data_IF_618566907295
#
_entry.id   IF_618566907295
#
_cell.length_a   1.000
_cell.length_b   1.000
_cell.length_c   1.000
_cell.angle_alpha   90.00
_cell.angle_beta   90.00
_cell.angle_gamma   90.00
#
_symmetry.space_group_name_H-M   'P 1'
#
loop_
_entity.id
_entity.type
_entity.pdbx_description
1 polymer ?
#
# COMPACT_ATOMS: atom_id res chain seq x y z
N UNK A 1 -34.37 18.99 35.37
CA UNK A 1 -32.56 19.38 35.19
C UNK A 1 -31.69 18.13 35.32
N UNK A 2 -31.95 16.82 35.71
CA UNK A 2 -30.94 15.47 36.53
C UNK A 2 -31.00 14.39 35.17
N UNK A 3 -31.90 15.11 34.30
CA UNK A 3 -32.35 14.14 33.19
C UNK A 3 -30.94 14.22 31.41
N UNK A 4 -31.25 15.76 31.28
CA UNK A 4 -30.48 16.76 30.58
C UNK A 4 -28.99 16.37 30.61
N UNK A 5 -28.26 16.38 31.80
CA UNK A 5 -26.93 15.75 31.75
C UNK A 5 -26.15 14.52 31.96
N UNK A 6 -27.51 13.72 31.83
CA UNK A 6 -27.10 12.40 31.53
C UNK A 6 -26.95 12.35 29.67
N UNK A 7 -27.96 12.79 29.08
CA UNK A 7 -28.29 13.04 27.76
C UNK A 7 -26.82 13.68 26.61
N UNK A 8 -26.72 14.91 27.91
CA UNK A 8 -25.04 15.29 27.06
C UNK A 8 -24.22 14.79 27.27
N UNK A 9 -23.87 13.83 28.52
CA UNK A 9 -22.86 12.78 28.73
C UNK A 9 -22.83 12.06 27.56
N UNK A 10 -23.61 11.17 26.92
CA UNK A 10 -23.93 10.08 26.08
C UNK A 10 -23.48 10.81 25.20
N UNK A 11 -23.96 12.54 25.08
CA UNK A 11 -23.38 13.51 22.93
C UNK A 11 -22.01 13.44 23.07
N UNK A 12 -20.98 13.36 24.17
CA UNK A 12 -19.63 14.02 23.92
C UNK A 12 -18.96 12.39 24.27
N UNK A 13 -19.37 11.14 24.18
CA UNK A 13 -18.63 10.63 23.60
C UNK A 13 -18.66 10.54 22.56
N UNK A 14 -17.32 11.12 21.74
CA UNK A 14 -17.39 11.14 20.02
C UNK A 14 -16.36 10.13 20.29
N UNK A 15 -17.03 8.86 19.49
CA UNK A 15 -16.17 7.77 19.15
C UNK A 15 -14.37 8.29 18.64
N UNK A 16 -14.13 8.58 19.64
CA UNK A 16 -12.05 7.98 19.86
C UNK A 16 -11.76 7.07 18.67
N UNK A 17 -12.40 6.43 18.22
CA UNK A 17 -12.33 4.93 17.59
C UNK A 17 -11.88 5.05 16.13
N UNK A 18 -12.24 5.91 15.43
CA UNK A 18 -11.44 5.98 13.99
C UNK A 18 -10.46 6.41 13.82
N UNK A 19 -9.25 6.26 15.20
CA UNK A 19 -7.57 6.43 14.11
C UNK A 19 -7.29 4.84 13.59
N UNK A 20 -7.46 5.33 11.90
CA UNK A 20 -6.49 4.11 11.52
C UNK A 20 -5.46 3.86 12.20
N UNK A 21 -5.74 2.62 12.51
CA UNK A 21 -4.02 2.14 12.82
C UNK A 21 -2.42 2.63 12.39
N UNK A 22 -1.93 3.14 12.85
CA UNK A 22 -0.65 3.55 12.30
C UNK A 22 -0.16 2.57 11.73
N UNK A 23 0.69 2.80 10.60
CA UNK A 23 1.31 1.39 10.12
C UNK A 23 2.52 0.73 10.72
N UNK A 24 3.06 1.91 11.75
CA UNK A 24 3.34 0.88 12.53
C UNK A 24 2.96 -0.10 13.40
N UNK A 25 1.98 -0.19 13.72
CA UNK A 25 0.71 -1.48 14.47
C UNK A 25 0.84 -2.51 13.80
N UNK A 26 1.05 -2.57 11.95
CA UNK A 26 0.72 -3.95 11.15
C UNK A 26 2.19 -3.86 11.50
N UNK A 27 3.52 -4.01 11.55
CA UNK A 27 4.42 -4.54 11.73
C UNK A 27 4.73 -5.62 12.94
N UNK A 28 3.90 -5.91 13.56
CA UNK A 28 3.93 -6.85 14.87
C UNK A 28 3.44 -7.84 14.56
N UNK A 29 4.17 -8.83 13.79
CA UNK A 29 3.85 -10.20 13.03
C UNK A 29 3.09 -10.87 14.02
N UNK A 30 2.99 -11.00 15.58
CA UNK A 30 2.11 -11.25 16.69
C UNK A 30 0.58 -10.47 16.24
N UNK A 31 0.04 -9.83 16.09
CA UNK A 31 -1.46 -9.27 15.51
C UNK A 31 -1.68 -10.19 14.91
N UNK A 32 -2.81 -11.18 15.03
CA UNK A 32 -3.78 -11.91 13.79
C UNK A 32 -4.38 -11.80 12.86
N UNK A 33 -4.41 -10.24 13.07
CA UNK A 33 -5.17 -9.23 12.03
C UNK A 33 -4.39 -9.17 10.82
N UNK A 34 -2.90 -9.04 10.88
CA UNK A 34 -2.30 -8.84 9.90
C UNK A 34 -2.57 -9.64 8.58
N UNK A 35 -2.70 -9.56 7.44
CA UNK A 35 -2.48 -10.50 6.21
C UNK A 35 -0.41 -10.09 5.67
N UNK A 36 -0.38 -11.15 5.45
CA UNK A 36 1.52 -10.95 4.77
C UNK A 36 1.45 -11.82 3.49
N UNK A 37 1.92 -11.30 2.36
CA UNK A 37 1.87 -12.01 1.33
C UNK A 37 3.59 -11.72 1.01
N UNK A 38 4.24 -12.66 0.57
CA UNK A 38 5.75 -12.74 0.07
C UNK A 38 5.45 -13.32 -1.31
N UNK A 39 6.72 -12.61 -2.09
CA UNK A 39 6.49 -13.35 -4.04
C UNK A 39 7.82 -13.17 -3.93
N UNK A 40 8.67 -14.66 -4.26
CA UNK A 40 9.91 -14.25 -4.65
C UNK A 40 9.60 -14.26 -6.34
N UNK A 41 10.25 -13.32 -7.22
CA UNK A 41 10.16 -13.12 -8.60
C UNK A 41 11.38 -13.32 -9.12
N UNK A 42 11.24 -14.42 -10.11
CA UNK A 42 12.49 -15.07 -10.86
C UNK A 42 13.15 -14.12 -11.28
N UNK A 43 14.65 -13.94 -11.63
CA UNK A 43 15.52 -12.68 -12.22
C UNK A 43 14.94 -12.97 -13.94
N UNK A 44 14.71 -13.87 -14.49
CA UNK A 44 14.59 -13.98 -16.11
C UNK A 44 13.32 -13.25 -16.15
N UNK A 45 12.07 -12.82 -15.14
CA UNK A 45 11.20 -11.73 -15.47
C UNK A 45 11.47 -10.61 -15.74
N UNK A 46 12.82 -10.09 -15.44
CA UNK A 46 13.36 -9.12 -15.74
C UNK A 46 13.78 -8.43 -16.68
N UNK A 47 14.28 -9.84 -17.86
CA UNK A 47 14.50 -9.66 -18.87
C UNK A 47 13.53 -9.46 -19.87
N UNK A 48 12.82 -8.96 -19.76
CA UNK A 48 11.68 -8.24 -20.85
C UNK A 48 11.75 -6.62 -20.74
N UNK A 49 10.80 -6.19 -22.30
CA UNK A 49 10.79 -5.08 -22.27
C UNK A 49 9.19 -4.50 -22.18
N UNK A 50 9.67 -2.97 -21.38
CA UNK A 50 8.21 -2.83 -21.06
C UNK A 50 6.78 -2.84 -21.49
N UNK A 51 6.84 -3.27 -23.17
CA UNK A 51 5.73 -3.36 -24.36
C UNK A 51 5.11 -4.58 -23.94
N UNK A 52 6.06 -5.78 -23.51
CA UNK A 52 6.00 -6.89 -23.30
C UNK A 52 5.50 -7.73 -22.19
N UNK A 53 5.31 -6.73 -20.84
CA UNK A 53 4.29 -6.66 -19.95
C UNK A 53 3.28 -7.83 -19.36
N UNK A 54 3.37 -8.85 -18.72
CA UNK A 54 2.73 -9.37 -18.14
C UNK A 54 2.19 -8.89 -16.82
N UNK A 55 0.94 -9.02 -16.71
CA UNK A 55 0.03 -8.72 -15.40
C UNK A 55 -0.08 -10.30 -14.64
N UNK A 56 0.51 -10.39 -13.57
CA UNK A 56 0.53 -10.93 -12.60
C UNK A 56 -0.41 -10.72 -11.15
N UNK A 57 -1.50 -11.76 -10.87
CA UNK A 57 -1.94 -11.10 -9.97
C UNK A 57 -1.31 -11.53 -8.56
N UNK A 58 -1.63 -10.75 -7.58
CA UNK A 58 -1.18 -11.57 -6.35
C UNK A 58 -2.27 -12.29 -5.76
N UNK A 59 -2.21 -13.64 -5.03
CA UNK A 59 -3.09 -14.28 -4.35
C UNK A 59 -4.34 -13.84 -3.54
N UNK A 60 -3.95 -12.60 -2.86
CA UNK A 60 -4.56 -11.59 -1.82
C UNK A 60 -4.45 -10.12 -2.78
N UNK A 61 -5.54 -9.79 -2.24
CA UNK A 61 -6.45 -8.23 -2.91
C UNK A 61 -5.75 -7.31 -1.19
N UNK A 62 -4.72 -6.86 -1.48
CA UNK A 62 -4.52 -5.62 -0.01
C UNK A 62 -5.61 -4.05 -0.37
N UNK A 63 -6.22 -4.30 1.06
CA UNK A 63 -7.06 -2.59 0.78
C UNK A 63 -6.61 -1.91 1.49
N UNK A 64 -7.19 -0.81 1.78
CA UNK A 64 -7.32 0.08 2.67
C UNK A 64 -5.38 0.46 2.98
N UNK A 65 -5.15 0.41 4.66
CA UNK A 65 -3.33 0.40 4.74
C UNK A 65 -2.91 -0.34 4.54
N UNK A 66 -1.92 -0.11 3.68
CA UNK A 66 -0.89 -1.44 3.79
C UNK A 66 0.43 -0.97 3.59
N UNK A 67 1.35 -1.73 3.01
CA UNK A 67 2.59 -1.92 2.91
C UNK A 67 3.56 -2.77 2.16
N UNK A 68 4.42 -2.10 1.27
CA UNK A 68 5.15 -3.18 0.26
C UNK A 68 6.46 -3.20 0.66
N UNK A 69 7.16 -4.16 0.42
CA UNK A 69 9.10 -3.97 0.34
C UNK A 69 9.38 -4.52 -0.38
N UNK A 70 10.32 -4.31 -1.27
CA UNK A 70 11.07 -4.68 -2.35
C UNK A 70 12.43 -4.80 -2.54
N UNK A 71 13.01 -6.10 -2.12
CA UNK A 71 14.48 -6.06 -1.84
C UNK A 71 14.70 -6.76 -3.27
N UNK A 72 15.87 -6.10 -3.67
CA UNK A 72 16.53 -6.29 -4.79
C UNK A 72 18.02 -7.41 -4.81
N UNK A 73 17.60 -8.20 -4.58
CA UNK A 73 19.24 -8.84 -4.77
C UNK A 73 19.84 -9.53 -6.03
N UNK A 74 19.20 -8.77 -6.93
CA UNK A 74 19.63 -9.54 -8.73
C UNK A 74 21.24 -8.54 -8.88
N UNK A 75 21.52 -9.72 -9.98
CA UNK A 75 22.86 -9.60 -10.50
C UNK A 75 22.81 -9.31 -11.84
N UNK A 76 23.07 -7.97 -11.88
CA UNK A 76 22.60 -7.31 -13.52
C UNK A 76 24.12 -7.59 -14.31
N UNK A 77 23.61 -8.11 -15.72
CA UNK A 77 24.59 -8.50 -16.59
C UNK A 77 25.04 -7.37 -17.62
N UNK A 78 23.98 -6.80 -17.51
CA UNK A 78 24.02 -5.21 -18.39
C UNK A 78 24.10 -4.09 -18.12
N UNK A 79 25.05 -3.39 -18.16
CA UNK A 79 25.03 -1.26 -17.38
C UNK A 79 24.07 -0.73 -17.86
N UNK A 80 23.11 -0.82 -18.70
CA UNK A 80 21.55 -0.24 -19.10
C UNK A 80 20.39 -1.25 -18.52
N UNK A 81 20.52 -2.61 -17.81
CA UNK A 81 19.57 -3.15 -17.04
C UNK A 81 18.87 -2.70 -16.07
N UNK A 82 17.56 -2.74 -15.38
CA UNK A 82 16.86 -2.39 -14.77
C UNK A 82 16.23 -3.10 -13.95
N UNK A 83 15.93 -3.07 -12.89
CA UNK A 83 14.68 -3.64 -12.67
C UNK A 83 13.70 -2.98 -12.19
N UNK A 84 12.48 -2.84 -12.88
CA UNK A 84 11.45 -2.23 -13.12
C UNK A 84 10.20 -3.20 -12.12
N UNK A 85 9.46 -2.97 -11.23
CA UNK A 85 7.86 -3.14 -10.87
C UNK A 85 7.37 -2.50 -11.08
N UNK A 86 5.99 -2.55 -11.62
CA UNK A 86 4.83 -1.55 -11.34
C UNK A 86 3.77 -2.41 -11.18
N UNK A 87 2.70 -1.58 -10.07
CA UNK A 87 2.06 -2.35 -9.04
C UNK A 87 0.48 -1.44 -9.37
N UNK A 88 -0.27 -2.57 -9.83
CA UNK A 88 -1.53 -2.00 -9.83
C UNK A 88 -2.80 -2.12 -9.37
N UNK A 89 -3.33 -1.34 -9.52
CA UNK A 89 -4.78 -0.83 -8.94
C UNK A 89 -5.71 -1.92 -8.89
N UNK A 90 -6.62 -2.38 -8.30
CA UNK A 90 -7.73 -3.30 -8.47
C UNK A 90 -8.52 -2.98 -9.22
N UNK A 91 -9.07 -1.97 -9.18
CA UNK A 91 -9.89 -1.20 -9.74
C UNK A 91 -9.67 -1.08 -11.87
N UNK A 92 -8.66 -0.70 -12.14
CA UNK A 92 -7.87 -0.14 -13.58
C UNK A 92 -6.33 -0.67 -13.38
N UNK A 93 -6.32 -1.25 -14.39
CA UNK A 93 -4.41 -1.69 -15.00
C UNK A 93 -4.14 0.28 -15.32
N UNK A 94 -4.74 0.58 -15.50
CA UNK A 94 -4.23 2.20 -15.97
C UNK A 94 -4.04 2.81 -15.07
N UNK A 95 -4.19 2.78 -14.04
CA UNK A 95 -3.80 3.27 -12.29
C UNK A 95 -2.58 2.22 -11.91
N UNK A 96 -1.20 3.07 -11.80
CA UNK A 96 -0.20 1.94 -11.46
C UNK A 96 0.72 2.66 -10.61
N UNK A 97 1.52 3.01 -9.77
CA UNK A 97 3.10 2.99 -9.32
C UNK A 97 3.94 2.23 -9.82
N UNK A 98 5.37 2.67 -10.52
CA UNK A 98 6.21 1.83 -10.84
C UNK A 98 7.18 2.17 -9.82
N UNK A 99 8.69 1.62 -9.84
CA UNK A 99 9.84 1.46 -9.17
C UNK A 99 11.12 0.98 -10.12
N UNK A 100 11.62 1.19 -10.81
CA UNK A 100 13.06 1.42 -10.77
C UNK A 100 13.78 1.48 -10.45
N UNK A 101 15.07 -0.21 -10.49
CA UNK A 101 16.23 0.18 -10.16
C UNK A 101 17.24 -0.13 -10.96
N UNK A 102 18.05 0.86 -11.10
CA UNK A 102 18.93 0.54 -12.51
C UNK A 102 20.71 -0.23 -11.94
N UNK A 103 21.04 -0.79 -12.58
CA UNK A 103 22.51 -1.61 -12.36
C UNK A 103 23.72 -0.28 -12.29
N UNK A 104 24.38 -1.32 -11.16
CA UNK A 104 25.78 -1.16 -11.30
C UNK A 104 26.71 -0.20 -12.11
N UNK A 105 27.27 0.76 -12.26
CA UNK A 105 27.91 1.02 -11.05
C UNK A 105 26.78 2.55 -10.28
N UNK A 106 26.12 2.80 -11.42
CA UNK A 106 25.03 4.06 -10.99
C UNK A 106 23.85 4.18 -9.99
N UNK A 107 24.07 2.83 -9.64
CA UNK A 107 21.99 2.76 -8.53
C UNK A 107 21.25 3.31 -8.91
N UNK A 108 21.02 3.54 -10.20
CA UNK A 108 19.69 4.74 -10.88
C UNK A 108 18.62 4.35 -9.55
N UNK A 109 17.69 4.95 -9.60
CA UNK A 109 16.80 4.90 -8.88
C UNK A 109 15.07 5.66 -9.24
N UNK A 110 14.15 5.11 -9.36
CA UNK A 110 13.05 6.37 -10.03
C UNK A 110 11.74 5.78 -9.19
N UNK A 111 11.12 6.47 -9.46
CA UNK A 111 9.66 6.60 -8.65
C UNK A 111 8.41 7.42 -9.85
N UNK A 112 7.66 6.46 -10.04
CA UNK A 112 6.72 7.15 -11.03
C UNK A 112 5.19 6.52 -11.03
N UNK A 113 4.36 7.17 -11.04
CA UNK A 113 2.75 7.43 -11.07
C UNK A 113 2.21 7.34 -12.82
N UNK A 114 1.09 6.49 -12.89
CA UNK A 114 0.20 6.33 -13.97
C UNK A 114 -1.13 6.44 -13.41
N UNK A 115 -2.08 7.58 -13.38
CA UNK A 115 -3.12 7.87 -12.94
C UNK A 115 -4.20 8.40 -14.36
N UNK A 116 -5.81 7.66 -14.42
CA UNK A 116 -6.39 7.66 -15.51
C UNK A 116 -6.53 9.30 -16.37
N UNK A 117 -6.28 10.64 -15.56
CA UNK A 117 -6.89 11.62 -15.43
C UNK A 117 -5.28 12.28 -15.73
N UNK A 118 -4.33 11.60 -15.47
CA UNK A 118 -3.07 12.62 -15.54
C UNK A 118 -2.38 11.95 -16.69
N UNK A 119 -2.08 10.82 -16.52
CA UNK A 119 -1.35 9.89 -17.58
C UNK A 119 0.15 9.35 -16.55
N UNK A 120 0.76 9.09 -17.27
CA UNK A 120 1.87 8.53 -16.90
C UNK A 120 3.09 9.91 -16.44
N UNK A 121 3.55 10.04 -14.83
CA UNK A 121 4.45 11.28 -14.57
C UNK A 121 5.64 10.60 -13.76
N UNK A 122 6.68 11.24 -13.76
CA UNK A 122 7.71 10.82 -13.17
C UNK A 122 8.14 11.46 -12.01
N UNK A 123 8.04 10.94 -10.88
CA UNK A 123 7.63 11.93 -9.39
C UNK A 123 9.07 11.76 -8.59
N UNK A 124 9.83 10.60 -8.87
CA UNK A 124 11.49 11.35 -8.38
C UNK A 124 12.35 10.23 -9.12
N UNK A 125 13.68 10.88 -9.11
CA UNK A 125 14.96 10.37 -9.78
C UNK A 125 15.94 10.47 -9.16
N UNK A 126 17.21 9.56 -9.14
CA UNK A 126 18.24 9.69 -8.32
C UNK A 126 18.95 9.03 -9.48
N UNK A 127 19.77 9.18 -10.38
CA UNK A 127 20.67 9.05 -11.12
C UNK A 127 21.61 8.19 -10.93
N UNK A 128 22.25 8.49 -9.48
CA UNK A 128 23.56 7.84 -8.71
C UNK A 128 23.10 7.52 -7.41
N UNK A 129 23.13 6.34 -6.76
CA UNK A 129 23.24 5.72 -5.31
C UNK A 129 21.98 6.16 -4.97
N UNK A 130 21.29 5.58 -6.01
CA UNK A 130 19.50 5.79 -5.22
C UNK A 130 18.87 4.50 -4.62
N UNK A 131 19.94 3.44 -4.76
CA UNK A 131 19.23 2.37 -3.83
C UNK A 131 21.14 1.64 -3.29
N UNK A 132 20.58 0.62 -2.94
CA UNK A 132 21.56 -0.33 -1.86
C UNK A 132 20.89 -1.84 -2.17
N UNK A 133 21.59 -2.69 -3.00
CA UNK A 133 21.56 -3.92 -2.84
C UNK A 133 21.42 -4.61 -1.52
N UNK A 134 20.46 -5.01 -1.81
CA UNK A 134 19.79 -6.13 -0.20
C UNK A 134 19.22 -5.41 0.65
N UNK A 135 19.19 -3.64 0.64
CA UNK A 135 18.25 -2.54 1.34
C UNK A 135 16.98 -2.64 1.04
N UNK A 136 16.06 -3.10 1.39
CA UNK A 136 14.72 -3.38 0.58
C UNK A 136 13.76 -1.92 0.71
N UNK A 137 13.23 -1.22 -0.36
CA UNK A 137 12.36 -0.26 -0.60
C UNK A 137 11.74 -0.23 0.11
N UNK A 138 11.02 0.50 0.53
CA UNK A 138 9.17 0.20 1.49
C UNK A 138 8.61 1.57 1.19
N UNK A 139 7.03 0.75 0.58
CA UNK A 139 6.57 1.57 0.30
C UNK A 139 5.58 1.41 1.65
N UNK A 140 4.47 2.66 2.01
CA UNK A 140 3.54 2.50 2.84
C UNK A 140 2.81 3.38 1.97
N UNK A 141 1.07 3.56 2.59
CA UNK A 141 0.00 3.87 2.19
C UNK A 141 -1.31 3.81 3.01
N UNK A 142 -2.05 4.76 2.91
CA UNK A 142 -2.91 4.98 4.01
C UNK A 142 -3.81 5.88 3.19
N UNK A 143 -5.33 5.69 2.86
CA UNK A 143 -6.13 6.69 2.35
C UNK A 143 -6.24 7.89 3.13
N UNK A 144 -5.64 8.54 4.65
CA UNK A 144 -5.63 9.74 5.00
C UNK A 144 -4.22 10.34 4.52
N UNK A 145 -2.94 10.00 4.19
CA UNK A 145 -1.81 9.82 4.24
C UNK A 145 -1.17 9.70 2.96
N UNK A 146 -1.69 9.05 1.94
CA UNK A 146 -1.31 8.57 0.54
C UNK A 146 -0.47 7.99 1.21
N UNK A 147 0.34 7.88 -0.48
CA UNK A 147 2.07 6.79 -0.49
C UNK A 147 3.07 7.60 0.08
N UNK A 148 3.74 6.76 0.87
CA UNK A 148 5.24 7.57 1.20
C UNK A 148 6.03 6.48 0.73
N UNK A 149 6.95 6.95 0.00
CA UNK A 149 8.12 5.78 -0.36
C UNK A 149 9.76 5.83 0.57
N UNK A 150 10.45 4.96 0.81
CA UNK A 150 11.49 4.92 1.66
C UNK A 150 12.33 3.91 0.62
N UNK A 151 13.95 4.57 -0.12
CA UNK A 151 14.68 3.62 -1.18
C UNK A 151 15.29 2.87 -0.35
N UNK A 152 15.33 2.72 0.84
CA UNK A 152 16.10 2.11 1.88
C UNK A 152 17.50 2.41 2.14
N UNK A 153 17.73 3.70 1.67
CA UNK A 153 18.50 4.86 2.27
C UNK A 153 17.69 6.34 3.08
N UNK A 154 16.72 6.33 2.72
CA UNK A 154 15.78 7.95 2.62
C UNK A 154 14.34 7.73 2.41
N UNK A 155 13.62 8.67 3.13
CA UNK A 155 12.28 8.53 2.79
C UNK A 155 12.50 9.73 1.51
N UNK A 156 11.97 9.45 -0.26
CA UNK A 156 12.04 10.13 -1.27
C UNK A 156 11.11 10.68 -1.93
N UNK A 157 9.96 10.17 -1.71
CA UNK A 157 8.31 10.16 -1.78
C UNK A 157 7.53 10.81 -0.23
N UNK A 158 6.68 11.60 -0.68
CA UNK A 158 6.17 11.63 1.28
C UNK A 158 4.22 12.11 0.71
N UNK A 159 3.27 11.38 0.86
CA UNK A 159 1.99 11.89 0.95
C UNK A 159 1.52 12.47 -0.54
N UNK A 160 1.90 11.59 -1.46
CA UNK A 160 1.32 11.49 -2.53
C UNK A 160 -0.26 10.94 -2.84
N UNK A 161 -0.89 11.38 -2.85
CA UNK A 161 -2.09 11.03 -3.02
C UNK A 161 -2.91 10.63 -4.28
N UNK A 162 -2.70 9.15 -4.55
CA UNK A 162 -3.45 8.07 -4.90
C UNK A 162 -4.82 7.52 -4.62
N UNK A 163 -5.18 7.84 -3.42
CA UNK A 163 -6.42 7.69 -3.31
C UNK A 163 -7.60 7.44 -4.20
N UNK A 164 -8.10 6.43 -3.80
CA UNK A 164 -7.99 5.11 -3.07
C UNK A 164 -7.52 4.09 -4.13
N UNK A 165 -6.29 3.52 -3.46
CA UNK A 165 -5.40 2.37 -4.36
C UNK A 165 -5.55 0.74 -3.25
N UNK A 166 -6.01 -0.20 -4.17
CA UNK A 166 -5.69 -0.98 -3.82
C UNK A 166 -5.16 -2.17 -4.33
N UNK A 167 -4.01 -2.66 -3.85
CA UNK A 167 -3.04 -3.49 -4.68
C UNK A 167 -3.79 -5.09 -4.82
N UNK A 168 -3.50 -5.21 -6.30
CA UNK A 168 -3.94 -6.44 -7.02
C UNK A 168 -3.50 -7.21 -7.40
N UNK A 169 -2.29 -6.89 -8.66
CA UNK A 169 -1.34 -7.37 -9.41
C UNK A 169 -0.01 -6.45 -9.73
N UNK A 170 0.95 -7.11 -10.41
CA UNK A 170 1.81 -6.38 -10.47
C UNK A 170 2.72 -7.07 -11.61
N UNK A 171 3.68 -6.28 -12.88
CA UNK A 171 4.31 -6.69 -14.05
C UNK A 171 5.87 -6.31 -13.34
N UNK A 172 6.70 -6.66 -14.39
CA UNK A 172 7.88 -6.71 -14.09
C UNK A 172 8.61 -6.50 -15.40
N UNK A 173 9.84 -5.52 -15.51
CA UNK A 173 10.59 -5.70 -16.89
C UNK A 173 12.14 -4.69 -16.39
N UNK A 174 12.97 -5.20 -17.20
CA UNK A 174 14.04 -4.64 -16.92
C UNK A 174 14.92 -4.07 -18.19
N UNK A 175 14.72 -4.99 -19.12
CA UNK A 175 15.32 -4.32 -20.76
C UNK A 175 15.02 -2.93 -21.25
N UNK A 176 15.75 -2.30 -21.98
CA UNK A 176 15.26 -1.37 -22.52
C UNK A 176 14.68 -1.55 -24.05
N UNK A 177 15.41 -2.63 -24.66
CA UNK A 177 15.33 -2.88 -26.28
C UNK A 177 15.17 -4.20 -26.32
N UNK A 178 14.38 -4.87 -27.14
CA UNK A 178 14.45 -6.27 -27.34
C UNK A 178 15.59 -6.85 -27.74
N UNK A 179 16.82 -5.78 -28.39
CA UNK A 179 17.63 -6.46 -28.99
C UNK A 179 18.86 -6.38 -27.50
N UNK A 180 18.86 -5.88 -26.69
CA UNK A 180 19.63 -5.50 -25.36
C UNK A 180 19.83 -6.70 -24.93
N UNK A 181 21.16 -6.74 -24.29
CA UNK A 181 21.76 -8.33 -23.85
C UNK A 181 20.87 -8.58 -22.59
N UNK A 182 20.18 -9.67 -21.70
CA UNK A 182 19.63 -9.95 -20.54
C UNK A 182 19.79 -8.36 -19.48
N UNK A 183 19.01 -8.14 -19.00
CA UNK A 183 19.65 -7.12 -17.70
C UNK A 183 19.79 -7.93 -16.98
N UNK A 184 19.51 -8.53 -16.21
CA UNK A 184 19.86 -9.54 -15.14
C UNK A 184 20.14 -10.77 -15.65
N UNK A 185 21.62 -11.69 -14.84
CA UNK A 185 21.88 -13.06 -15.11
C UNK A 185 21.22 -13.73 -13.91
N UNK A 186 21.43 -13.47 -12.89
CA UNK A 186 21.10 -14.09 -11.15
C UNK A 186 20.10 -13.22 -10.10
N UNK A 187 20.54 -14.32 -9.14
CA UNK A 187 19.85 -13.21 -8.42
C UNK A 187 18.19 -13.43 -7.91
N UNK A 188 17.56 -12.74 -6.94
CA UNK A 188 16.55 -12.58 -6.49
C UNK A 188 16.07 -11.92 -6.12
N UNK A 189 14.32 -11.09 -6.49
CA UNK A 189 13.49 -9.92 -6.39
C UNK A 189 12.86 -10.17 -5.11
N UNK A 190 12.49 -10.16 -3.89
CA UNK A 190 11.37 -10.30 -3.14
C UNK A 190 10.36 -8.76 -3.07
N UNK A 191 8.96 -9.54 -2.97
CA UNK A 191 7.72 -8.27 -3.07
C UNK A 191 7.13 -9.22 -1.77
N UNK A 192 7.02 -8.17 -0.74
CA UNK A 192 6.55 -8.84 0.71
C UNK A 192 5.64 -7.41 0.78
N UNK A 193 4.51 -7.85 0.62
CA UNK A 193 3.33 -7.01 1.19
C UNK A 193 2.41 -7.41 2.65
N UNK A 194 2.26 -6.33 3.21
CA UNK A 194 1.61 -6.51 4.52
C UNK A 194 0.33 -5.36 4.62
N UNK A 195 -0.91 -6.14 4.92
CA UNK A 195 -1.81 -5.41 4.96
C UNK A 195 -2.83 -5.92 6.27
N UNK A 196 -3.41 -4.33 6.87
CA UNK A 196 -4.77 -4.97 7.89
C UNK A 196 -5.70 -6.17 7.25
N UNK A 197 -5.72 -6.76 8.21
CA UNK A 197 -7.34 -8.02 7.29
C UNK A 197 -8.65 -6.90 7.99
N UNK A 198 -9.05 -5.84 7.53
CA UNK A 198 -10.12 -5.04 7.47
C UNK A 198 -11.48 -6.03 7.65
N UNK A 199 -11.28 -7.49 7.75
CA UNK A 199 -12.57 -8.64 7.35
C UNK A 199 -13.39 -7.93 8.82
N UNK A 200 -14.50 -7.55 8.70
CA UNK A 200 -15.80 -7.48 9.28
C UNK A 200 -15.34 -7.41 10.87
N UNK A 201 -14.84 -5.99 11.13
CA UNK A 201 -14.38 -5.71 12.35
C UNK A 201 -15.69 -5.45 12.83
N UNK A 202 -15.66 -6.82 14.34
CA UNK A 202 -17.12 -6.37 14.54
C UNK A 202 -17.02 -5.23 15.47
N UNK A 203 -16.36 -4.62 16.22
CA UNK A 203 -15.98 -3.51 16.31
C UNK A 203 -16.48 -1.94 15.26
N UNK A 204 -16.31 -1.99 13.99
CA UNK A 204 -17.11 -1.46 13.45
C UNK A 204 -18.77 -0.94 13.37
N UNK A 205 -19.87 -2.45 13.89
CA UNK A 205 -20.79 -2.38 14.00
C UNK A 205 -21.37 -1.77 15.57
N UNK A 206 -20.26 -1.56 16.61
CA UNK A 206 -20.29 -0.94 17.47
C UNK A 206 -20.49 0.17 17.67
N UNK A 207 -20.57 1.38 16.98
CA UNK A 207 -21.19 2.35 17.28
C UNK A 207 -22.10 2.55 16.93
N UNK A 208 -22.97 1.54 15.55
CA UNK A 208 -24.58 2.03 15.35
C UNK A 208 -25.25 1.39 16.17
N UNK A 209 -24.67 -0.08 17.34
CA UNK A 209 -25.29 -0.87 18.16
C UNK A 209 -25.78 -0.03 19.33
N UNK A 210 -24.48 0.70 19.63
CA UNK A 210 -24.67 1.37 20.75
C UNK A 210 -25.57 2.99 20.54
N UNK A 211 -25.24 2.97 19.20
CA UNK A 211 -26.32 4.48 18.85
C UNK A 211 -27.57 3.77 18.57
N UNK A 212 -28.05 2.76 18.07
CA UNK A 212 -29.92 2.16 18.27
C UNK A 212 -29.87 1.67 19.74
N UNK A 213 -29.31 1.63 20.79
CA UNK A 213 -29.70 1.27 21.98
C UNK A 213 -29.91 1.81 22.87
N UNK A 214 -29.27 3.16 22.84
CA UNK A 214 -29.06 4.47 23.05
C UNK A 214 -30.98 5.35 23.03
N UNK A 215 -30.93 5.01 21.53
CA UNK A 215 -32.54 5.41 20.54
C UNK A 215 -33.15 5.20 21.14
N UNK A 216 -33.49 3.68 21.48
CA UNK A 216 -34.65 2.67 22.37
C UNK A 216 -34.67 2.81 23.88
N UNK A 217 -33.73 3.21 24.19
CA UNK A 217 -33.89 3.86 25.73
C UNK A 217 -34.39 5.08 26.27
N UNK A 218 -34.08 6.19 25.07
CA UNK A 218 -34.70 7.40 25.02
C UNK A 218 -36.25 7.40 24.58
N UNK A 219 -36.45 6.38 23.40
CA UNK A 219 -38.18 6.16 22.97
C UNK A 219 -38.88 5.37 24.16
N UNK A 220 -38.20 4.71 25.00
CA UNK A 220 -38.86 3.96 26.70
C UNK A 220 -38.79 5.14 27.02
N UNK A 221 -37.93 5.97 27.78
CA UNK A 221 -38.44 7.20 28.49
C UNK A 221 -39.61 7.70 28.50
N UNK A 222 -39.38 8.56 26.62
CA UNK A 222 -40.66 9.43 26.48
C UNK A 222 -41.86 8.78 26.65
N UNK A 223 -41.92 7.41 26.46
CA UNK A 223 -43.40 6.87 26.28
C UNK A 223 -44.09 6.50 27.67
N UNK A 224 -42.74 5.86 29.00
CA UNK A 224 -42.87 6.24 30.12
C UNK A 224 -43.48 7.24 30.67
N UNK A 225 -42.76 8.08 30.56
CA UNK A 225 -43.63 9.68 30.83
C UNK A 225 -45.04 10.31 30.70
N UNK A 226 -45.29 9.66 29.49
CA UNK A 226 -46.70 9.96 28.73
C UNK A 226 -47.64 8.82 29.69
N UNK A 227 -47.62 8.31 29.60
CA UNK A 227 -48.26 7.34 30.66
C UNK A 227 -48.42 7.40 32.65
N UNK A 228 -47.28 8.28 32.60
CA UNK A 228 -47.58 8.91 33.85
C UNK A 228 -48.15 10.14 34.14
#
# INVERSE_FOLDING_TARGET
MKYILLVFLALTVTPAFAQDPKIGDYLDSSNPSLVVQEKEIPYSEFNKVSRDLVIVEFEITHEGSWQAEFQNNLLYGNPNGNAVIRIYDAQTTDKFFEIGMGSHPNNKYWISAQVPETGYVLLYTAYENGWVQGNPTKITYSEQNGLTVDNGLRTVLSNLDLSPFTIKSYSVHGMEGSTDPPAVTSGTYIAKIISADYGENPLSIFPFVVTGILGLVVVILIVSKKRS
#
